data_IF_921686484207
#
_entry.id   IF_921686484207
#
_cell.length_a   1.000
_cell.length_b   1.000
_cell.length_c   1.000
_cell.angle_alpha   90.00
_cell.angle_beta   90.00
_cell.angle_gamma   90.00
#
_symmetry.space_group_name_H-M   'P 1'
#
loop_
_entity.id
_entity.type
_entity.pdbx_description
1 polymer ?
#
# COMPACT_ATOMS: atom_id res chain seq x y z
N UNK A 1 15.11 7.21 -8.06
CA UNK A 1 15.37 6.12 -9.06
C UNK A 1 14.61 4.98 -8.79
N UNK A 2 13.73 4.23 -9.48
CA UNK A 2 13.32 2.57 -8.98
C UNK A 2 14.22 2.24 -10.13
N UNK A 3 14.67 1.01 -9.21
CA UNK A 3 15.81 0.70 -9.95
C UNK A 3 14.78 -0.60 -10.39
N UNK A 4 14.57 0.01 -11.93
CA UNK A 4 13.61 -1.50 -12.44
C UNK A 4 14.41 -2.58 -12.73
N UNK A 5 14.44 -3.54 -12.16
CA UNK A 5 14.92 -5.01 -12.71
C UNK A 5 14.67 -5.86 -13.49
N UNK A 6 15.03 -5.30 -14.70
CA UNK A 6 14.67 -5.60 -16.09
C UNK A 6 15.30 -7.07 -16.37
N UNK A 7 14.34 -8.17 -16.22
CA UNK A 7 14.36 -9.72 -16.35
C UNK A 7 14.54 -10.63 -14.97
N UNK A 8 13.79 -10.61 -14.81
CA UNK A 8 13.53 -11.26 -13.34
C UNK A 8 13.26 -13.28 -14.32
N UNK A 9 14.26 -13.30 -14.76
CA UNK A 9 14.26 -14.67 -15.36
C UNK A 9 15.58 -15.26 -15.18
N UNK A 10 16.18 -14.82 -14.45
CA UNK A 10 17.73 -15.13 -13.70
C UNK A 10 17.80 -16.01 -12.90
N UNK A 11 18.39 -16.90 -12.64
CA UNK A 11 18.24 -18.35 -11.88
C UNK A 11 18.41 -17.79 -10.49
N UNK A 12 17.72 -18.30 -9.23
CA UNK A 12 18.22 -17.77 -7.85
C UNK A 12 19.46 -17.58 -6.96
N UNK A 13 20.34 -17.81 -7.83
CA UNK A 13 21.91 -17.85 -7.20
C UNK A 13 22.36 -16.73 -7.95
N UNK A 14 22.04 -15.83 -9.17
CA UNK A 14 22.48 -14.82 -9.73
C UNK A 14 21.75 -13.83 -9.20
N UNK A 15 20.49 -13.87 -8.41
CA UNK A 15 19.52 -13.09 -7.97
C UNK A 15 20.52 -12.97 -6.40
N UNK A 16 20.94 -13.87 -5.63
CA UNK A 16 21.38 -14.05 -4.37
C UNK A 16 22.61 -12.85 -4.15
N UNK A 17 23.18 -13.41 -5.77
CA UNK A 17 24.99 -12.40 -5.84
C UNK A 17 24.72 -10.94 -6.43
N UNK A 18 23.72 -10.74 -6.79
CA UNK A 18 23.13 -9.32 -7.08
C UNK A 18 23.01 -8.65 -5.44
N UNK A 19 22.29 -9.50 -5.06
CA UNK A 19 21.62 -8.97 -3.15
C UNK A 19 23.17 -8.56 -2.96
N UNK A 20 23.94 -9.35 -2.65
CA UNK A 20 25.41 -9.57 -1.77
C UNK A 20 25.95 -8.08 -2.42
N UNK A 21 26.77 -8.25 -4.09
CA UNK A 21 27.31 -7.30 -4.56
C UNK A 21 26.62 -5.71 -4.47
N UNK A 22 25.31 -5.71 -4.45
CA UNK A 22 24.70 -4.37 -3.61
C UNK A 22 25.21 -4.23 -2.31
N UNK A 23 24.27 -4.92 -1.59
CA UNK A 23 25.35 -4.79 -0.39
C UNK A 23 26.49 -4.22 0.35
N UNK A 24 27.40 -5.08 -0.32
CA UNK A 24 29.14 -4.79 0.03
C UNK A 24 28.99 -3.60 -0.25
N UNK A 25 28.82 -2.94 -1.36
CA UNK A 25 29.04 -1.44 -1.79
C UNK A 25 28.43 -0.86 -0.67
N UNK A 26 27.07 -0.78 -0.15
CA UNK A 26 26.66 -0.61 1.24
C UNK A 26 26.91 -0.04 2.59
N UNK A 27 28.49 -0.87 2.88
CA UNK A 27 28.68 -0.97 4.46
C UNK A 27 27.86 -1.59 4.70
N UNK A 28 27.12 -2.14 4.55
CA UNK A 28 26.46 -3.28 5.82
C UNK A 28 27.02 -4.63 6.15
N UNK A 29 26.60 -4.84 7.35
CA UNK A 29 27.46 -5.51 8.72
C UNK A 29 27.81 -7.11 7.32
N UNK A 30 29.04 -7.65 8.23
CA UNK A 30 28.96 -8.68 7.09
C UNK A 30 28.18 -9.69 8.35
N UNK A 31 27.64 -9.81 9.25
CA UNK A 31 26.89 -10.45 9.75
C UNK A 31 25.67 -10.81 9.33
N UNK A 32 24.90 -9.45 8.61
CA UNK A 32 23.85 -9.21 7.97
C UNK A 32 24.23 -9.60 6.46
N UNK A 33 25.64 -9.72 6.10
CA UNK A 33 25.67 -10.46 4.21
C UNK A 33 25.55 -11.92 4.61
N UNK A 34 26.18 -12.26 5.88
CA UNK A 34 26.29 -13.72 6.19
C UNK A 34 24.56 -14.66 6.25
N UNK A 35 23.77 -14.15 6.40
CA UNK A 35 22.66 -14.38 7.08
C UNK A 35 21.88 -14.83 5.37
N UNK A 36 21.91 -13.67 4.57
CA UNK A 36 21.76 -13.66 3.49
C UNK A 36 22.35 -14.68 2.58
N UNK A 37 23.78 -14.92 2.32
CA UNK A 37 24.25 -15.99 1.58
C UNK A 37 23.88 -17.41 2.46
N UNK A 38 23.36 -17.21 3.72
CA UNK A 38 22.99 -19.16 4.09
C UNK A 38 21.64 -18.74 4.05
N UNK A 39 21.09 -18.42 2.81
CA UNK A 39 19.67 -18.55 2.72
C UNK A 39 19.15 -18.88 2.04
N UNK A 40 18.35 -19.94 2.15
CA UNK A 40 17.62 -21.17 0.94
C UNK A 40 17.04 -20.01 -0.18
N UNK A 41 16.98 -20.20 -1.80
CA UNK A 41 16.64 -19.96 -2.70
C UNK A 41 15.75 -20.60 -3.33
N UNK A 42 14.93 -21.59 -2.59
CA UNK A 42 14.09 -22.27 -3.50
C UNK A 42 13.00 -21.90 -3.19
N UNK A 43 12.64 -20.74 -2.55
CA UNK A 43 11.09 -19.95 -2.48
C UNK A 43 11.48 -18.28 -2.62
N UNK A 44 12.87 -18.16 -3.18
CA UNK A 44 12.39 -16.53 -3.68
C UNK A 44 11.72 -16.42 -4.70
N UNK A 45 11.12 -15.28 -4.30
CA UNK A 45 9.83 -14.50 -5.20
C UNK A 45 10.51 -13.25 -4.99
N UNK A 46 11.22 -12.59 -6.59
CA UNK A 46 11.49 -11.41 -6.84
C UNK A 46 10.17 -10.60 -8.04
N UNK A 47 9.48 -9.57 -7.37
CA UNK A 47 9.00 -9.01 -8.31
C UNK A 47 9.20 -7.84 -8.24
N UNK A 48 8.60 -6.72 -9.22
CA UNK A 48 8.94 -5.50 -9.38
C UNK A 48 8.07 -4.48 -8.50
N UNK A 49 8.59 -3.60 -7.80
CA UNK A 49 7.59 -2.93 -7.07
C UNK A 49 6.77 -1.93 -7.52
N UNK A 50 5.44 -2.26 -7.42
CA UNK A 50 5.01 -0.99 -8.59
C UNK A 50 3.63 -0.37 -7.71
N UNK A 51 3.56 0.68 -7.87
CA UNK A 51 2.72 1.45 -7.24
C UNK A 51 1.66 2.15 -7.99
N UNK A 52 0.50 2.34 -7.15
CA UNK A 52 -0.52 3.35 -8.25
C UNK A 52 -0.53 4.94 -8.72
N UNK A 53 -0.77 5.38 -9.59
CA UNK A 53 -0.13 7.23 -9.47
C UNK A 53 -1.50 7.99 -8.70
N UNK A 54 -1.78 8.61 -7.34
CA UNK A 54 -2.46 9.09 -7.00
C UNK A 54 -3.95 9.65 -7.61
N UNK A 55 -3.41 10.47 -8.69
CA UNK A 55 -4.21 10.95 -9.53
C UNK A 55 -5.31 10.05 -10.13
N UNK A 56 -4.96 8.92 -10.64
CA UNK A 56 -5.74 8.18 -11.46
C UNK A 56 -7.06 7.58 -10.17
N UNK A 57 -6.54 7.78 -8.78
CA UNK A 57 -7.81 7.65 -8.28
C UNK A 57 -8.97 8.56 -8.02
N UNK A 58 -8.39 9.82 -8.62
CA UNK A 58 -9.02 10.95 -8.20
C UNK A 58 -10.41 10.86 -9.62
N UNK A 59 -10.03 10.44 -10.53
CA UNK A 59 -10.75 10.07 -11.51
C UNK A 59 -11.44 9.03 -12.00
N UNK A 60 -10.43 7.97 -11.22
CA UNK A 60 -11.02 6.41 -11.45
C UNK A 60 -12.67 6.01 -10.69
N UNK A 61 -13.02 4.76 -11.37
CA UNK A 61 -14.21 3.92 -10.96
C UNK A 61 -13.57 2.95 -9.97
N UNK A 62 -14.21 3.08 -8.14
CA UNK A 62 -13.30 2.38 -7.09
C UNK A 62 -14.62 1.30 -7.52
N UNK A 63 -15.76 1.66 -7.73
CA UNK A 63 -16.96 0.57 -7.64
C UNK A 63 -17.81 1.31 -8.73
N UNK A 64 -18.40 -0.10 -9.76
CA UNK A 64 -19.54 0.38 -10.27
C UNK A 64 -20.28 -0.96 -10.41
N UNK A 65 -22.04 -0.68 -10.51
CA UNK A 65 -22.39 -1.60 -10.76
C UNK A 65 -22.55 -2.48 -8.55
N UNK A 66 -22.52 -3.98 -8.93
CA UNK A 66 -22.04 -5.11 -7.49
C UNK A 66 -20.66 -4.92 -7.33
N UNK A 67 -19.72 -4.28 -8.11
CA UNK A 67 -18.38 -4.69 -8.04
C UNK A 67 -17.39 -3.42 -7.86
N UNK A 68 -16.35 -4.01 -6.17
CA UNK A 68 -15.58 -2.49 -6.54
C UNK A 68 -14.13 -3.70 -6.03
N UNK A 69 -13.16 -2.56 -5.99
CA UNK A 69 -11.62 -3.13 -5.52
C UNK A 69 -11.43 -2.59 -4.21
N UNK A 70 -10.48 -3.20 -3.76
CA UNK A 70 -9.84 -3.48 -2.13
C UNK A 70 -8.71 -3.54 -2.47
N UNK A 71 -7.42 -3.00 -1.58
CA UNK A 71 -6.83 -3.95 -1.01
C UNK A 71 -5.37 -3.00 -2.02
N UNK A 72 -4.89 -3.68 -2.39
CA UNK A 72 -4.07 -3.70 -3.51
C UNK A 72 -4.06 -3.52 -4.88
N UNK A 73 -5.38 -4.20 -5.17
CA UNK A 73 -5.78 -3.70 -6.56
C UNK A 73 -6.52 -2.70 -6.21
N UNK A 74 -6.96 -2.12 -5.32
CA UNK A 74 -7.42 -0.15 -5.13
C UNK A 74 -6.21 0.52 -5.34
N UNK A 75 -5.08 0.11 -3.85
CA UNK A 75 -3.86 1.24 -3.78
C UNK A 75 -2.48 0.63 -3.18
N UNK A 76 -2.66 0.26 -4.56
CA UNK A 76 -1.13 -0.52 -4.59
C UNK A 76 -0.04 0.47 -4.72
N UNK A 77 1.24 0.50 -3.05
CA UNK A 77 1.45 1.86 -3.08
C UNK A 77 3.38 1.00 -2.30
N UNK A 78 4.31 1.99 -2.83
CA UNK A 78 5.46 1.65 -2.12
C UNK A 78 5.86 0.85 -0.98
N UNK A 79 6.38 0.00 -0.02
CA UNK A 79 6.65 -0.51 0.90
C UNK A 79 7.14 0.54 1.89
N UNK A 80 7.57 2.03 1.71
CA UNK A 80 8.65 3.24 2.57
C UNK A 80 7.29 3.45 3.81
N UNK A 81 6.07 3.08 3.70
CA UNK A 81 5.32 3.84 4.78
C UNK A 81 4.77 2.46 5.61
N UNK A 82 4.94 1.59 5.27
CA UNK A 82 4.77 -0.12 6.17
C UNK A 82 3.13 -0.21 5.91
N UNK A 83 2.36 0.73 5.34
CA UNK A 83 1.18 0.68 5.72
C UNK A 83 -0.21 0.37 4.75
N UNK A 84 0.68 -0.39 3.45
CA UNK A 84 -0.08 -1.53 2.78
C UNK A 84 -1.36 -2.25 3.27
N UNK A 85 -0.66 -3.45 4.06
CA UNK A 85 -1.42 -4.00 4.80
C UNK A 85 -2.80 -3.33 5.77
N UNK A 86 -1.92 -2.83 6.50
CA UNK A 86 -3.07 -2.06 7.24
C UNK A 86 -4.30 -1.59 6.50
N UNK A 87 -4.05 -0.78 5.59
CA UNK A 87 -5.10 -0.19 4.40
C UNK A 87 -5.97 -1.16 4.10
N UNK A 88 -5.90 -2.19 3.74
CA UNK A 88 -6.60 -3.51 3.24
C UNK A 88 -7.25 -3.81 4.24
N UNK A 89 -6.59 -3.73 5.33
CA UNK A 89 -7.67 -4.52 6.41
C UNK A 89 -8.71 -3.20 6.98
N UNK A 90 -8.08 -2.09 6.89
CA UNK A 90 -9.66 -0.51 7.14
C UNK A 90 -10.14 -1.02 5.84
N UNK A 91 -9.90 -1.12 4.16
CA UNK A 91 -11.06 -1.57 3.32
C UNK A 91 -12.10 -2.42 3.78
N UNK A 92 -11.41 -3.44 4.33
CA UNK A 92 -12.58 -5.05 5.13
C UNK A 92 -13.51 -4.24 5.56
N UNK A 93 -13.34 -3.53 6.97
CA UNK A 93 -13.66 -2.81 7.95
C UNK A 93 -14.84 -1.95 7.43
N UNK A 94 -14.39 -1.19 6.38
CA UNK A 94 -15.25 -0.20 6.08
C UNK A 94 -15.95 -0.66 4.75
N UNK A 95 -15.65 -1.25 4.22
CA UNK A 95 -16.69 -2.14 3.09
C UNK A 95 -17.96 -3.36 3.92
N UNK A 96 -17.25 -3.88 4.60
CA UNK A 96 -18.36 -4.57 5.53
C UNK A 96 -19.56 -3.62 6.44
N UNK A 97 -18.94 -2.79 6.89
CA UNK A 97 -19.97 -1.39 7.76
C UNK A 97 -20.81 -0.79 6.71
N UNK A 98 -20.31 -0.14 5.14
CA UNK A 98 -21.28 0.28 4.71
C UNK A 98 -22.59 -0.73 3.71
N UNK A 99 -22.02 -1.91 3.93
CA UNK A 99 -22.76 -2.78 3.10
C UNK A 99 -23.68 -3.41 4.71
N UNK A 100 -23.49 -3.40 5.49
CA UNK A 100 -24.41 -3.78 6.64
C UNK A 100 -25.00 -2.76 6.54
N UNK A 101 -24.86 -1.64 6.83
CA UNK A 101 -25.85 0.09 7.03
C UNK A 101 -26.57 -0.28 5.85
N UNK A 102 -26.58 -0.22 4.59
CA UNK A 102 -27.43 -0.58 3.46
C UNK A 102 -28.14 -2.02 3.49
N UNK A 103 -27.85 -2.80 4.01
CA UNK A 103 -28.60 -4.11 3.56
C UNK A 103 -29.33 -4.38 5.19
N UNK A 104 -29.01 -3.78 6.45
CA UNK A 104 -29.95 -4.20 7.56
C UNK A 104 -31.43 -3.47 7.38
N UNK A 105 -32.16 -2.96 6.15
CA UNK A 105 -33.63 -2.59 6.37
C UNK A 105 -34.13 -3.53 6.13
N UNK A 106 -35.20 -4.07 6.39
CA UNK A 106 -35.72 -5.21 6.81
C UNK A 106 -36.79 -5.37 5.32
N UNK A 107 -36.90 -4.20 4.65
CA UNK A 107 -38.12 -4.42 3.57
C UNK A 107 -38.24 -4.70 2.21
N UNK A 108 -37.21 -5.39 2.04
CA UNK A 108 -36.66 -5.58 0.75
C UNK A 108 -35.67 -6.71 0.42
N UNK A 109 -36.71 -8.01 0.61
CA UNK A 109 -36.17 -9.32 0.30
C UNK A 109 -36.07 -9.84 -1.27
N UNK A 110 -35.09 -9.58 -1.92
CA UNK A 110 -34.85 -10.00 -3.07
C UNK A 110 -34.83 -9.17 -4.17
N UNK A 111 -34.49 -9.51 -5.45
CA UNK A 111 -34.46 -8.45 -6.54
C UNK A 111 -33.87 -7.53 -7.34
N UNK A 112 -34.19 -6.88 -7.93
CA UNK A 112 -33.56 -5.20 -8.30
C UNK A 112 -33.37 -4.26 -6.81
N UNK A 113 -34.32 -3.90 -5.66
CA UNK A 113 -33.87 -3.23 -4.81
C UNK A 113 -32.94 -3.84 -3.73
N UNK A 114 -32.35 -4.97 -3.66
CA UNK A 114 -31.37 -5.68 -3.23
C UNK A 114 -29.95 -4.94 -3.61
N UNK A 115 -29.84 -5.13 -5.30
CA UNK A 115 -29.04 -5.06 -6.06
C UNK A 115 -28.85 -3.26 -5.84
N UNK A 116 -29.52 -2.33 -5.61
CA UNK A 116 -29.85 -1.35 -5.67
C UNK A 116 -28.87 -0.47 -4.24
N UNK A 117 -29.73 -1.66 -3.24
CA UNK A 117 -28.75 -1.13 -1.66
C UNK A 117 -27.43 -1.74 -2.07
N UNK A 118 -26.56 -2.78 -2.35
CA UNK A 118 -25.43 -3.33 -2.61
C UNK A 118 -24.67 -2.16 -3.23
N UNK A 119 -25.07 -1.87 -4.40
CA UNK A 119 -24.26 -0.49 -5.17
C UNK A 119 -24.43 0.75 -4.46
N UNK A 120 -25.12 0.93 -3.64
CA UNK A 120 -25.36 2.20 -2.38
C UNK A 120 -23.94 2.11 -1.38
N UNK A 121 -23.94 1.08 -1.12
CA UNK A 121 -23.08 0.22 0.11
C UNK A 121 -21.64 0.35 -0.48
N UNK A 122 -21.22 -0.03 -1.78
CA UNK A 122 -20.08 0.07 -2.55
C UNK A 122 -20.02 1.53 -3.03
N UNK A 123 -20.84 2.58 -3.29
CA UNK A 123 -20.28 4.04 -3.59
C UNK A 123 -19.97 4.21 -2.25
N UNK A 124 -20.57 4.13 -1.04
CA UNK A 124 -20.57 4.60 0.16
C UNK A 124 -18.91 4.83 0.76
N UNK A 125 -18.79 2.85 0.65
CA UNK A 125 -17.15 2.18 0.48
C UNK A 125 -16.68 3.50 -0.40
N UNK A 126 -16.49 3.61 -1.80
CA UNK A 126 -15.70 4.18 -2.89
C UNK A 126 -15.35 5.53 -2.43
N UNK A 127 -16.88 6.03 -2.07
CA UNK A 127 -16.02 7.65 -1.39
C UNK A 127 -15.27 7.64 -0.13
N UNK A 128 -15.58 6.84 0.77
CA UNK A 128 -14.68 6.55 1.94
C UNK A 128 -13.41 6.61 1.54
N UNK A 129 -12.79 5.71 1.09
CA UNK A 129 -11.74 5.18 0.70
C UNK A 129 -10.80 6.08 -0.37
N UNK A 130 -11.63 6.58 -1.38
CA UNK A 130 -11.04 7.41 -2.13
C UNK A 130 -9.86 8.18 -2.08
N UNK A 131 -10.10 9.19 -1.26
CA UNK A 131 -9.56 10.34 -0.17
C UNK A 131 -8.08 9.40 0.23
N UNK A 132 -8.40 8.49 1.07
CA UNK A 132 -7.81 7.97 2.07
C UNK A 132 -6.26 7.30 1.73
N UNK A 133 -6.91 6.09 0.39
CA UNK A 133 -5.87 5.50 -0.72
C UNK A 133 -4.89 6.69 -1.53
N UNK A 134 -5.34 8.11 -1.67
CA UNK A 134 -4.94 9.18 -2.32
C UNK A 134 -3.71 9.46 -1.56
N UNK A 135 -4.25 9.94 -0.10
CA UNK A 135 -2.89 10.06 0.86
C UNK A 135 -1.41 9.00 1.24
N UNK A 136 -2.49 7.98 1.32
CA UNK A 136 -1.37 7.02 1.54
C UNK A 136 -0.44 6.95 0.47
N UNK A 137 -0.92 6.63 -0.79
CA UNK A 137 0.05 6.40 -1.70
C UNK A 137 0.66 7.82 -1.98
N UNK A 138 0.44 8.33 -1.77
CA UNK A 138 1.06 10.09 -2.24
C UNK A 138 2.19 10.47 -1.40
N UNK A 139 1.53 9.71 0.04
CA UNK A 139 2.97 9.63 1.48
C UNK A 139 3.78 8.85 1.19
N UNK A 140 3.64 7.90 0.59
CA UNK A 140 4.54 6.57 0.56
C UNK A 140 5.51 6.65 -0.05
N UNK A 141 4.74 7.32 -1.59
CA UNK A 141 5.52 7.83 -2.48
C UNK A 141 6.94 8.98 -1.79
N UNK A 142 6.22 9.94 -1.42
CA UNK A 142 7.39 10.86 -1.50
C UNK A 142 8.23 10.32 0.10
N UNK A 143 8.16 9.81 0.78
CA UNK A 143 8.78 8.87 1.73
C UNK A 143 10.05 8.48 1.15
N UNK A 144 9.48 7.39 -0.23
CA UNK A 144 10.42 6.88 -0.59
C UNK A 144 11.40 7.78 -1.40
N UNK A 145 10.95 8.58 -2.10
CA UNK A 145 11.43 9.76 -2.97
C UNK A 145 12.77 10.45 -1.93
N UNK A 146 12.29 10.46 -0.63
CA UNK A 146 13.21 11.47 0.15
C UNK A 146 13.97 10.65 0.79
N UNK A 147 14.33 9.49 1.28
CA UNK A 147 14.61 8.56 1.59
C UNK A 147 16.10 8.21 0.19
N UNK A 148 15.33 7.72 -0.61
CA UNK A 148 16.39 7.04 -2.01
C UNK A 148 16.79 8.47 -2.95
N UNK A 149 16.76 9.91 -2.51
CA UNK A 149 17.71 10.74 -2.91
C UNK A 149 19.04 10.77 -2.60
N UNK A 150 19.58 10.64 -3.58
CA UNK A 150 20.83 11.18 -3.25
C UNK A 150 21.50 12.89 -3.52
N UNK A 151 20.56 13.57 -3.63
CA UNK A 151 20.87 15.13 -3.53
C UNK A 151 21.04 15.36 -1.93
N UNK A 152 22.17 16.30 -2.19
CA UNK A 152 22.89 16.67 -0.50
C UNK A 152 21.73 17.23 0.09
N UNK A 153 21.27 18.24 -0.64
CA UNK A 153 20.26 18.84 -0.17
C UNK A 153 19.08 18.55 0.99
N UNK A 154 18.15 17.38 -0.13
CA UNK A 154 17.04 16.70 0.25
C UNK A 154 17.68 15.51 1.47
N UNK A 155 18.84 15.27 1.33
CA UNK A 155 19.79 14.48 2.29
C UNK A 155 19.90 15.58 3.69
N UNK A 156 20.55 16.25 3.52
CA UNK A 156 20.15 17.39 4.72
C UNK A 156 18.68 17.65 5.27
N UNK A 157 18.12 18.05 4.77
CA UNK A 157 16.75 18.14 4.93
C UNK A 157 16.20 17.21 5.85
N UNK A 158 16.57 15.86 5.02
CA UNK A 158 15.88 14.93 5.59
C UNK A 158 16.85 14.41 7.40
N UNK A 159 17.96 15.08 7.25
CA UNK A 159 18.70 13.82 8.55
C UNK A 159 18.32 14.78 9.72
N UNK A 160 17.70 16.33 9.44
CA UNK A 160 17.87 17.24 10.23
C UNK A 160 16.23 17.60 10.58
N UNK A 161 15.85 17.59 9.88
CA UNK A 161 14.27 18.15 9.94
C UNK A 161 13.20 17.07 10.14
N UNK A 162 13.13 16.15 9.02
CA UNK A 162 12.19 15.34 9.02
C UNK A 162 11.67 14.17 9.45
N UNK A 163 12.57 13.82 10.26
CA UNK A 163 12.72 12.36 11.54
C UNK A 163 11.42 12.65 12.53
N UNK A 164 11.56 14.13 13.08
CA UNK A 164 10.48 14.02 13.67
C UNK A 164 9.46 14.35 13.54
N UNK A 165 9.42 15.21 12.17
CA UNK A 165 8.05 15.76 12.05
C UNK A 165 7.48 14.34 11.23
N UNK A 166 7.96 14.00 10.77
CA UNK A 166 7.55 12.41 9.74
C UNK A 166 7.04 10.97 10.82
N UNK A 167 8.02 10.97 11.93
CA UNK A 167 7.13 9.91 12.96
C UNK A 167 5.82 10.19 13.73
N UNK A 168 5.79 11.86 13.69
CA UNK A 168 4.45 12.13 14.38
C UNK A 168 2.99 12.20 13.47
N UNK A 169 3.41 11.99 11.98
CA UNK A 169 2.60 12.00 10.81
C UNK A 169 2.40 10.72 10.21
N UNK A 170 3.54 9.73 10.29
CA UNK A 170 3.32 8.29 10.05
C UNK A 170 2.18 7.80 11.36
N UNK A 171 2.59 8.08 12.70
CA UNK A 171 1.42 7.53 14.25
C UNK A 171 -0.20 8.30 13.54
N UNK A 172 0.00 9.36 12.98
CA UNK A 172 -1.36 9.72 13.14
C UNK A 172 -2.35 9.25 11.92
N UNK A 173 -1.28 8.57 10.94
CA UNK A 173 -1.66 7.44 9.73
C UNK A 173 -2.39 6.18 10.22
N UNK A 174 -1.64 5.77 11.10
CA UNK A 174 -1.47 4.79 11.51
C UNK A 174 -2.84 4.63 12.43
N UNK A 175 -3.25 5.82 13.25
CA UNK A 175 -4.46 6.02 13.94
C UNK A 175 -6.04 6.39 12.78
N UNK A 176 -6.28 5.07 12.02
CA UNK A 176 -7.69 5.57 10.95
C UNK A 176 -8.67 5.35 11.78
N UNK A 177 -9.78 5.73 11.99
CA UNK A 177 -10.88 5.14 12.74
C UNK A 177 -11.71 4.65 10.83
N UNK A 178 -12.05 3.51 11.38
CA UNK A 178 -12.95 2.54 10.63
C UNK A 178 -14.32 2.98 10.76
N UNK A 179 -14.75 3.65 11.95
CA UNK A 179 -15.83 3.50 12.47
C UNK A 179 -16.06 1.92 13.21
N UNK A 180 -17.42 2.11 13.93
CA UNK A 180 -18.17 0.88 14.97
C UNK A 180 -18.74 0.18 13.52
N UNK A 181 -18.82 -1.09 13.29
CA UNK A 181 -19.69 -2.24 12.79
C UNK A 181 -21.07 -2.41 13.51
N UNK A 182 -22.08 -1.90 12.83
CA UNK A 182 -23.42 -1.86 13.62
C UNK A 182 -24.20 -3.35 13.57
N UNK A 183 -24.29 -3.78 14.86
CA UNK A 183 -25.15 -5.23 15.33
C UNK A 183 -26.11 -5.03 14.81
#
# INVERSE_FOLDING_TARGET
MFVQIKGVDESAAKMKQFVLDKLRGSKVPEEALAVIDRSEMSDVLAAPLRFRPPLSLVTGSISKGNVCVAGDALHPMTPDLGQGGCSALEDGVVLARCLGETLAGKDAKGGSAEKERIEAGLRQYARIRRWRSVELIATAYTIGFIQQSDNAIVSFLRDKFLSGVLAGRLLKMADYDCGALSN
#
